data_IF_647246361974
#
_entry.id   IF_647246361974
#
_cell.length_a   1.000
_cell.length_b   1.000
_cell.length_c   1.000
_cell.angle_alpha   90.00
_cell.angle_beta   90.00
_cell.angle_gamma   90.00
#
_symmetry.space_group_name_H-M   'P 1'
#
loop_
_entity.id
_entity.type
_entity.pdbx_description
1 polymer ?
#
# COMPACT_ATOMS: atom_id res chain seq x y z
N UNK A 1 -20.51 34.62 24.66
CA UNK A 1 -20.04 34.80 23.18
C UNK A 1 -20.17 33.93 21.96
N UNK A 2 -20.65 33.23 21.37
CA UNK A 2 -21.10 32.11 20.69
C UNK A 2 -20.15 32.94 19.27
N UNK A 3 -19.36 32.14 18.70
CA UNK A 3 -18.46 32.40 17.48
C UNK A 3 -19.49 31.61 16.21
N UNK A 4 -19.92 32.69 15.56
CA UNK A 4 -21.07 32.31 14.49
C UNK A 4 -20.05 31.91 13.38
N UNK A 5 -20.46 30.31 13.27
CA UNK A 5 -19.73 29.95 11.79
C UNK A 5 -20.59 30.66 10.32
N UNK A 6 -19.40 31.60 9.81
CA UNK A 6 -19.83 32.18 8.68
C UNK A 6 -20.32 31.27 7.65
N UNK A 7 -21.65 31.80 6.88
CA UNK A 7 -22.48 30.84 6.34
C UNK A 7 -21.68 31.01 4.82
N UNK A 8 -21.34 32.01 4.45
CA UNK A 8 -20.48 32.04 2.99
C UNK A 8 -19.59 31.01 2.44
N UNK A 9 -19.04 30.52 3.47
CA UNK A 9 -17.49 29.53 3.44
C UNK A 9 -18.10 27.91 2.38
N UNK A 10 -17.72 27.96 1.47
CA UNK A 10 -18.55 26.64 0.85
C UNK A 10 -17.38 25.42 1.97
N UNK A 11 -18.29 24.30 2.52
CA UNK A 11 -17.90 23.41 3.23
C UNK A 11 -16.58 23.06 2.19
N UNK A 12 -15.08 22.93 2.95
CA UNK A 12 -14.11 21.92 2.49
C UNK A 12 -14.95 21.06 2.10
N UNK A 13 -14.62 20.56 0.46
CA UNK A 13 -15.20 19.21 -0.27
C UNK A 13 -14.39 18.05 0.65
N UNK A 14 -14.02 17.88 1.26
CA UNK A 14 -13.04 16.97 1.85
C UNK A 14 -13.29 15.30 1.17
N UNK A 15 -14.38 15.19 0.59
CA UNK A 15 -14.76 14.04 0.00
C UNK A 15 -14.36 14.31 -1.29
N UNK A 16 -13.50 15.56 -2.25
CA UNK A 16 -13.30 15.38 -3.46
C UNK A 16 -11.72 15.48 -3.44
N UNK A 17 -10.80 15.66 -2.26
CA UNK A 17 -9.23 15.69 -2.58
C UNK A 17 -9.46 13.84 -1.77
N UNK A 18 -9.78 13.40 -1.43
CA UNK A 18 -9.68 12.18 -1.04
C UNK A 18 -9.94 10.89 -2.15
N UNK A 19 -11.34 11.44 -3.06
CA UNK A 19 -11.56 10.67 -4.51
C UNK A 19 -10.24 11.19 -5.08
N UNK A 20 -9.89 12.22 -5.64
CA UNK A 20 -8.97 12.36 -6.34
C UNK A 20 -7.74 11.45 -5.95
N UNK A 21 -6.90 11.79 -4.51
CA UNK A 21 -6.42 10.92 -4.10
C UNK A 21 -6.18 9.14 -4.25
N UNK A 22 -7.45 8.88 -4.34
CA UNK A 22 -7.91 7.66 -5.03
C UNK A 22 -7.50 7.21 -5.96
N UNK A 23 -7.83 8.46 -6.73
CA UNK A 23 -7.75 8.14 -8.37
C UNK A 23 -7.16 7.78 -8.86
N UNK A 24 -6.12 8.87 -8.43
CA UNK A 24 -4.14 8.59 -8.46
C UNK A 24 -3.36 7.56 -8.00
N UNK A 25 -3.79 7.13 -6.64
CA UNK A 25 -3.65 5.77 -6.59
C UNK A 25 -3.91 4.95 -7.41
N UNK A 26 -4.71 4.84 -7.47
CA UNK A 26 -5.30 3.41 -8.72
C UNK A 26 -4.57 3.80 -10.42
N UNK A 27 -4.79 4.95 -10.63
CA UNK A 27 -3.90 5.14 -11.54
C UNK A 27 -2.23 4.45 -11.79
N UNK A 28 -1.52 4.88 -10.85
CA UNK A 28 -0.46 4.22 -10.61
C UNK A 28 -0.40 2.89 -10.30
N UNK A 29 -1.04 2.40 -9.72
CA UNK A 29 -1.49 1.07 -9.54
C UNK A 29 -1.53 0.27 -10.85
N UNK A 30 -2.29 0.75 -11.65
CA UNK A 30 -2.20 0.47 -13.42
C UNK A 30 -0.38 0.38 -13.56
N UNK A 31 -0.11 1.39 -13.49
CA UNK A 31 1.22 1.58 -13.63
C UNK A 31 2.77 0.49 -12.98
N UNK A 32 1.96 -0.36 -12.32
CA UNK A 32 2.61 -1.03 -11.11
C UNK A 32 4.27 -1.19 -11.44
N UNK A 33 3.99 -1.66 -12.65
CA UNK A 33 5.26 -2.46 -13.41
C UNK A 33 6.78 -1.52 -13.52
N UNK A 34 6.49 0.12 -13.53
CA UNK A 34 7.23 1.09 -13.68
C UNK A 34 7.77 0.98 -11.82
N UNK A 35 6.92 0.63 -11.25
CA UNK A 35 7.40 1.00 -9.52
C UNK A 35 8.57 -0.34 -9.25
N UNK A 36 8.26 -1.32 -9.70
CA UNK A 36 8.67 -2.85 -9.88
C UNK A 36 9.83 -3.00 -10.28
N UNK A 37 10.57 -2.29 -11.06
CA UNK A 37 11.78 -2.48 -11.92
C UNK A 37 12.80 -2.20 -10.97
N UNK A 38 12.62 -1.54 -9.77
CA UNK A 38 14.19 -1.60 -9.25
C UNK A 38 13.50 -2.37 -7.48
N UNK A 39 12.44 -3.42 -7.69
CA UNK A 39 12.51 -4.09 -6.53
C UNK A 39 12.98 -5.61 -7.09
N UNK A 40 14.10 -6.07 -6.02
CA UNK A 40 13.94 -7.62 -6.45
C UNK A 40 12.57 -8.69 -6.32
N UNK A 41 12.71 -9.49 -6.87
CA UNK A 41 11.52 -10.44 -6.49
C UNK A 41 12.11 -11.05 -5.25
N UNK A 42 11.10 -11.86 -4.46
CA UNK A 42 11.14 -12.55 -3.31
C UNK A 42 11.49 -14.01 -3.82
N UNK A 43 12.93 -14.49 -3.06
CA UNK A 43 12.96 -16.09 -3.57
C UNK A 43 11.88 -17.23 -3.14
N UNK A 44 12.16 -18.23 -3.83
CA UNK A 44 11.07 -19.43 -3.22
C UNK A 44 10.76 -19.61 -1.63
N UNK A 45 12.36 -19.52 -0.94
CA UNK A 45 12.85 -20.10 0.55
C UNK A 45 12.56 -18.45 1.26
N UNK A 46 12.41 -17.44 0.70
CA UNK A 46 12.80 -16.51 1.27
C UNK A 46 13.88 -15.71 1.85
N UNK A 47 14.81 -16.57 1.34
CA UNK A 47 16.84 -15.94 2.01
C UNK A 47 16.86 -14.40 1.40
N UNK A 48 15.80 -13.78 0.85
CA UNK A 48 16.13 -12.33 0.27
C UNK A 48 15.10 -11.65 1.11
N UNK A 49 14.16 -12.06 2.31
CA UNK A 49 13.15 -11.54 2.46
C UNK A 49 13.56 -9.73 3.45
N UNK A 50 14.20 -9.60 4.29
CA UNK A 50 14.75 -8.41 4.05
C UNK A 50 14.79 -7.38 3.43
N UNK A 51 15.73 -7.29 2.28
CA UNK A 51 16.57 -6.85 1.25
C UNK A 51 14.50 -6.73 0.40
N UNK A 52 14.02 -7.33 0.02
CA UNK A 52 13.00 -7.46 -0.64
C UNK A 52 12.28 -6.37 0.01
N UNK A 53 11.76 -6.93 1.25
CA UNK A 53 10.56 -5.38 2.40
C UNK A 53 10.92 -4.10 1.97
N UNK A 54 12.70 -3.99 2.37
CA UNK A 54 13.47 -2.44 2.07
C UNK A 54 13.20 -2.27 0.87
N UNK A 55 13.41 -2.83 -0.66
CA UNK A 55 12.92 -2.45 -1.80
C UNK A 55 11.76 -1.78 -2.24
N UNK A 56 10.76 -3.17 -1.72
CA UNK A 56 9.46 -3.02 -2.06
C UNK A 56 8.95 -1.77 -1.49
N UNK A 57 9.35 -1.23 0.25
CA UNK A 57 9.05 0.05 0.54
C UNK A 57 8.77 1.31 0.34
N UNK A 58 10.34 1.22 -1.06
CA UNK A 58 11.38 2.22 -1.21
C UNK A 58 9.50 2.34 -2.43
N UNK A 59 9.49 1.58 -3.40
CA UNK A 59 8.34 1.43 -4.19
C UNK A 59 7.27 2.00 -3.98
N UNK A 60 6.62 1.41 -3.03
CA UNK A 60 5.45 1.95 -2.10
C UNK A 60 5.37 3.62 -2.17
N UNK A 61 6.81 3.98 -1.34
CA UNK A 61 6.83 4.88 -0.67
C UNK A 61 6.85 5.88 -1.91
N UNK A 62 7.18 5.42 -3.19
CA UNK A 62 6.94 6.71 -4.60
C UNK A 62 6.13 6.38 -5.22
N UNK A 63 5.06 5.39 -4.97
CA UNK A 63 3.53 5.30 -5.73
C UNK A 63 2.86 5.60 -4.60
N UNK A 64 2.98 5.45 -3.15
CA UNK A 64 1.57 5.81 -2.47
C UNK A 64 2.24 7.20 -1.20
N UNK A 65 3.39 7.51 -1.40
CA UNK A 65 3.88 8.87 -0.51
C UNK A 65 3.88 8.05 0.98
N UNK A 66 3.52 7.01 1.19
CA UNK A 66 4.30 6.34 2.62
C UNK A 66 5.76 5.94 2.78
N UNK A 67 6.00 6.43 3.55
CA UNK A 67 6.97 6.06 4.13
C UNK A 67 7.15 5.04 5.28
N UNK A 68 7.89 4.08 5.10
CA UNK A 68 7.94 3.20 6.21
C UNK A 68 6.84 2.34 6.01
N UNK A 69 6.25 2.23 5.32
CA UNK A 69 4.95 1.20 5.22
C UNK A 69 4.72 0.23 6.33
N UNK A 70 5.82 -0.88 5.99
CA UNK A 70 6.07 -2.12 7.22
C UNK A 70 5.89 -1.54 8.77
N UNK A 71 6.69 -0.08 9.00
CA UNK A 71 7.01 0.44 10.29
C UNK A 71 5.16 0.58 10.99
N UNK A 72 4.32 1.27 10.42
CA UNK A 72 3.14 2.14 10.24
C UNK A 72 2.46 1.16 10.96
N UNK A 73 1.23 1.32 12.09
CA UNK A 73 0.14 0.22 12.27
C UNK A 73 -0.47 0.14 10.88
N UNK A 74 -0.73 -0.98 11.31
CA UNK A 74 -1.78 -2.21 10.28
C UNK A 74 -2.89 -1.04 9.69
N UNK A 75 -3.51 -0.88 8.30
CA UNK A 75 -4.53 -0.10 8.48
C UNK A 75 -5.23 -0.51 9.14
N UNK A 76 -6.30 0.14 9.97
CA UNK A 76 -7.74 0.24 10.31
C UNK A 76 -8.80 0.48 8.88
N UNK A 77 -8.41 0.30 7.93
CA UNK A 77 -9.33 0.39 6.66
C UNK A 77 -10.89 1.45 6.93
N UNK A 78 -10.26 2.19 7.77
CA UNK A 78 -11.18 3.52 7.81
C UNK A 78 -11.31 4.72 7.30
N UNK A 79 -10.24 4.87 6.28
CA UNK A 79 -10.11 5.88 4.60
C UNK A 79 -10.38 5.19 4.03
N UNK A 80 -10.72 5.23 2.63
CA UNK A 80 -10.98 5.26 1.20
C UNK A 80 -9.41 4.71 0.49
N UNK A 81 -9.19 5.63 1.23
CA UNK A 81 -7.54 6.23 1.12
C UNK A 81 -6.34 5.11 1.35
N UNK A 82 -6.98 4.46 2.72
CA UNK A 82 -6.30 3.27 3.27
C UNK A 82 -6.27 2.12 2.90
N UNK A 83 -7.67 1.69 2.06
CA UNK A 83 -8.11 0.60 0.95
C UNK A 83 -7.24 0.44 -0.15
N UNK A 84 -7.07 1.97 -1.07
CA UNK A 84 -6.31 2.27 -1.85
C UNK A 84 -5.05 2.09 -1.68
N UNK A 85 -4.10 2.76 -0.59
CA UNK A 85 -2.83 1.73 -0.26
C UNK A 85 -2.64 1.05 -0.48
N UNK A 86 -3.45 0.23 0.45
CA UNK A 86 -3.14 -1.18 0.84
C UNK A 86 -3.45 -1.86 -0.29
N UNK A 87 -4.51 -1.92 -1.04
CA UNK A 87 -4.51 -2.77 -2.60
C UNK A 87 -3.31 -2.26 -3.55
N UNK A 88 -2.75 -1.22 -3.49
CA UNK A 88 -1.22 -1.08 -4.28
C UNK A 88 -0.41 -1.91 -3.90
N UNK A 89 -0.19 -1.93 -2.47
CA UNK A 89 0.53 -3.09 -1.41
C UNK A 89 0.58 -4.36 -2.10
N UNK A 90 -1.01 -4.42 -2.18
CA UNK A 90 -0.92 -6.28 -1.90
C UNK A 90 -0.59 -6.31 -3.76
N UNK A 91 -0.60 -5.63 -4.45
CA UNK A 91 -0.44 -5.80 -5.65
C UNK A 91 0.88 -5.68 -6.13
N UNK A 92 1.72 -4.80 -5.38
CA UNK A 92 3.51 -4.87 -5.04
C UNK A 92 3.71 -6.05 -5.10
N UNK A 93 3.12 -6.83 -3.63
CA UNK A 93 3.98 -8.36 -3.20
C UNK A 93 3.50 -9.17 -4.41
N UNK A 94 2.46 -9.27 -5.16
CA UNK A 94 2.19 -10.35 -5.70
C UNK A 94 3.24 -10.22 -7.30
N UNK A 95 3.07 -8.72 -7.35
CA UNK A 95 4.05 -9.00 -8.40
C UNK A 95 5.45 -8.82 -8.55
N UNK A 96 5.90 -9.20 -7.50
CA UNK A 96 7.14 -9.38 -7.15
C UNK A 96 7.41 -10.56 -6.35
N UNK A 97 6.63 -11.26 -5.62
CA UNK A 97 6.71 -12.62 -5.02
C UNK A 97 7.16 -13.32 -6.12
N UNK A 98 8.04 -14.75 -5.71
CA UNK A 98 7.72 -15.53 -6.48
C UNK A 98 6.67 -16.37 -6.47
N UNK A 99 6.30 -17.06 -7.84
CA UNK A 99 5.06 -17.64 -8.54
C UNK A 99 4.64 -18.46 -7.70
N UNK A 100 4.90 -19.53 -6.84
CA UNK A 100 4.90 -20.57 -6.23
C UNK A 100 4.42 -20.02 -4.44
N UNK A 101 4.65 -18.62 -4.40
CA UNK A 101 4.12 -18.10 -3.17
C UNK A 101 3.40 -17.03 -3.09
N UNK A 102 2.50 -17.54 -4.54
CA UNK A 102 1.19 -16.57 -4.95
C UNK A 102 0.07 -16.87 -4.11
N UNK A 103 -0.29 -18.27 -4.24
CA UNK A 103 -1.31 -18.98 -3.35
C UNK A 103 -1.17 -18.56 -1.85
N UNK A 104 -0.17 -18.41 -1.18
CA UNK A 104 0.05 -17.54 0.48
C UNK A 104 -0.38 -16.23 -0.04
N UNK A 105 -0.33 -15.32 -0.94
CA UNK A 105 -0.39 -14.09 -0.99
C UNK A 105 -2.18 -13.64 -1.32
N UNK A 106 -2.75 -15.04 -1.78
CA UNK A 106 -4.74 -14.96 -2.07
C UNK A 106 -5.37 -15.44 -0.94
N UNK A 107 -4.82 -15.86 0.02
CA UNK A 107 -4.82 -16.36 1.43
C UNK A 107 -5.54 -15.13 2.71
N UNK A 108 -4.65 -13.78 2.03
CA UNK A 108 -4.81 -12.38 2.90
C UNK A 108 -5.21 -11.17 2.10
N UNK A 109 -6.30 -10.67 2.91
CA UNK A 109 -6.94 -9.23 2.29
C UNK A 109 -6.11 -8.27 2.65
N UNK A 110 -4.88 -8.22 3.21
CA UNK A 110 -4.24 -7.29 4.26
C UNK A 110 -2.40 -7.49 3.91
N UNK A 111 -1.78 -6.47 3.34
CA UNK A 111 -0.24 -6.72 3.19
C UNK A 111 0.23 -6.87 4.43
N UNK A 112 0.26 -5.98 5.56
CA UNK A 112 0.96 -6.37 6.68
C UNK A 112 0.50 -7.75 7.33
N UNK A 113 -0.61 -8.34 7.09
CA UNK A 113 -0.85 -9.75 7.12
C UNK A 113 -0.37 -10.54 6.04
N UNK A 114 0.11 -10.59 4.83
CA UNK A 114 1.10 -11.60 4.16
C UNK A 114 2.53 -11.63 4.66
N UNK A 115 2.88 -9.97 4.65
CA UNK A 115 3.92 -9.89 5.49
C UNK A 115 4.36 -10.52 6.47
N UNK A 116 3.47 -10.53 7.75
CA UNK A 116 3.78 -10.97 9.02
C UNK A 116 3.45 -13.10 8.81
N UNK A 117 2.81 -13.45 7.77
CA UNK A 117 3.20 -14.83 7.39
C UNK A 117 4.20 -14.89 6.81
N UNK A 118 4.89 -14.59 5.67
CA UNK A 118 6.28 -14.70 5.07
C UNK A 118 7.44 -14.50 6.62
N UNK A 119 7.56 -13.51 7.41
CA UNK A 119 8.34 -13.48 8.43
C UNK A 119 8.37 -14.71 9.65
N UNK A 120 7.20 -15.49 9.28
CA UNK A 120 6.92 -16.97 10.38
C UNK A 120 7.42 -17.90 9.06
N UNK A 121 7.64 -17.80 7.99
CA UNK A 121 7.09 -19.51 7.25
C UNK A 121 8.70 -19.25 6.48
N UNK A 122 9.69 -18.16 6.75
CA UNK A 122 11.13 -17.99 5.89
C UNK A 122 11.89 -17.48 8.27
#
# INVERSE_FOLDING_TARGET
MKLEADPTRPPRDINNEDDLLCKELYRKLENIGKYNQEVEHLEHDGANLARWKARTSTALFLMTGVARYWDTCKPTFESTVDIAIDKCTIRMIYSTVHTKLRDMVDLYTCAHDIVAAFDKWF
#
